data_IF_690003741461
#
_entry.id   IF_690003741461
#
_cell.length_a   1.000
_cell.length_b   1.000
_cell.length_c   1.000
_cell.angle_alpha   90.00
_cell.angle_beta   90.00
_cell.angle_gamma   90.00
#
_symmetry.space_group_name_H-M   'P 1'
#
loop_
_entity.id
_entity.type
_entity.pdbx_description
1 polymer ?
#
# COMPACT_ATOMS: atom_id res chain seq x y z
N UNK A 1 -16.39 -15.98 1.09
CA UNK A 1 -16.95 -15.35 -0.47
C UNK A 1 -16.56 -14.31 -0.97
N UNK A 2 -16.01 -13.68 -2.55
CA UNK A 2 -16.12 -12.63 -2.71
C UNK A 2 -15.96 -12.62 -4.18
N UNK A 3 -16.79 -11.31 -4.84
CA UNK A 3 -16.48 -11.21 -5.88
C UNK A 3 -15.39 -9.88 -6.71
N UNK A 4 -15.43 -9.91 -8.01
CA UNK A 4 -15.12 -9.09 -8.80
C UNK A 4 -15.83 -7.90 -9.03
N UNK A 5 -15.57 -6.94 -8.47
CA UNK A 5 -16.94 -5.31 -8.87
C UNK A 5 -16.09 -4.50 -9.39
N UNK A 6 -17.08 -3.95 -10.42
CA UNK A 6 -17.19 -2.84 -10.99
C UNK A 6 -16.89 -3.50 -12.54
N UNK A 7 -15.88 -2.84 -13.34
CA UNK A 7 -15.90 -2.74 -14.93
C UNK A 7 -15.28 -4.55 -15.36
N UNK A 8 -14.14 -4.95 -14.35
CA UNK A 8 -13.42 -6.10 -14.34
C UNK A 8 -14.45 -7.57 -14.29
N UNK A 9 -15.19 -7.36 -13.07
CA UNK A 9 -16.47 -8.20 -13.22
C UNK A 9 -17.51 -7.96 -14.41
N UNK A 10 -18.12 -6.80 -14.23
CA UNK A 10 -18.98 -7.10 -15.70
C UNK A 10 -18.56 -7.17 -16.99
N UNK A 11 -17.07 -6.87 -17.20
CA UNK A 11 -16.62 -7.50 -18.66
C UNK A 11 -16.64 -9.11 -18.77
N UNK A 12 -16.00 -9.73 -17.83
CA UNK A 12 -16.22 -11.13 -17.47
C UNK A 12 -17.14 -11.41 -17.41
N UNK A 13 -18.32 -11.29 -16.69
CA UNK A 13 -19.95 -11.45 -17.11
C UNK A 13 -20.40 -11.26 -18.48
N UNK A 14 -20.20 -9.96 -18.84
CA UNK A 14 -20.92 -10.02 -20.20
C UNK A 14 -20.13 -10.76 -21.23
N UNK A 15 -18.95 -10.86 -21.48
CA UNK A 15 -17.99 -11.55 -22.17
C UNK A 15 -18.40 -12.82 -22.05
N UNK A 16 -18.52 -13.77 -20.96
CA UNK A 16 -18.95 -15.06 -21.13
C UNK A 16 -20.65 -15.59 -21.90
N UNK A 17 -21.48 -14.19 -21.33
CA UNK A 17 -22.87 -14.31 -21.82
C UNK A 17 -23.08 -13.99 -23.58
N UNK A 18 -21.94 -13.87 -24.21
CA UNK A 18 -21.50 -13.48 -25.49
C UNK A 18 -20.21 -14.58 -26.21
N UNK A 19 -20.07 -15.54 -25.48
CA UNK A 19 -18.99 -16.82 -25.93
C UNK A 19 -18.00 -15.79 -25.61
N UNK A 20 -17.50 -15.17 -25.09
CA UNK A 20 -16.05 -14.53 -25.20
C UNK A 20 -15.57 -14.91 -24.38
N UNK A 21 -14.26 -15.44 -24.58
CA UNK A 21 -13.19 -15.91 -23.38
C UNK A 21 -12.38 -14.60 -22.68
N UNK A 22 -11.95 -14.78 -21.19
CA UNK A 22 -11.60 -13.44 -20.49
C UNK A 22 -11.32 -13.81 -19.33
N UNK A 23 -10.36 -13.38 -18.77
CA UNK A 23 -9.58 -13.39 -17.14
C UNK A 23 -9.27 -12.19 -17.16
N UNK A 24 -9.30 -12.09 -15.56
CA UNK A 24 -9.25 -11.11 -14.55
C UNK A 24 -7.77 -11.34 -13.75
N UNK A 25 -6.58 -10.39 -13.63
CA UNK A 25 -5.53 -10.48 -13.07
C UNK A 25 -5.80 -9.86 -12.14
N UNK A 26 -4.99 -9.71 -11.08
CA UNK A 26 -5.49 -8.99 -10.01
C UNK A 26 -4.13 -9.06 -8.79
N UNK A 27 -3.95 -7.82 -8.73
CA UNK A 27 -2.17 -7.94 -7.61
C UNK A 27 -3.36 -7.60 -5.94
N UNK A 28 -2.64 -8.07 -5.17
CA UNK A 28 -2.88 -7.70 -3.89
C UNK A 28 -2.26 -6.02 -3.51
N UNK A 29 -3.27 -5.35 -3.01
CA UNK A 29 -2.32 -4.20 -2.79
C UNK A 29 -2.67 -3.62 -1.29
N UNK A 30 -2.27 -2.54 -0.90
CA UNK A 30 -2.27 -2.44 0.32
C UNK A 30 -3.75 -1.45 0.55
N UNK A 31 -4.15 -0.82 -0.31
CA UNK A 31 -5.33 -0.14 -0.93
C UNK A 31 -5.31 1.71 -0.69
N UNK A 32 -4.44 1.89 0.38
CA UNK A 32 -4.05 3.44 0.55
C UNK A 32 -3.29 4.25 0.21
N UNK A 33 -2.06 3.72 -0.74
CA UNK A 33 -1.37 4.26 -1.26
C UNK A 33 -1.26 3.31 -2.93
N UNK A 34 -0.82 3.73 -4.28
CA UNK A 34 -0.16 3.54 -4.98
C UNK A 34 1.19 2.72 -4.95
N UNK A 35 0.28 1.34 -5.45
CA UNK A 35 0.96 0.34 -5.23
C UNK A 35 2.29 -0.36 -6.24
N UNK A 36 2.96 0.31 -6.92
CA UNK A 36 3.80 0.42 -8.42
C UNK A 36 4.45 -1.42 -8.30
N UNK A 37 4.67 -1.65 -7.51
CA UNK A 37 5.27 -3.60 -7.30
C UNK A 37 4.10 -4.32 -7.68
N UNK A 38 2.40 -3.81 -7.47
CA UNK A 38 1.57 -4.79 -7.60
C UNK A 38 1.13 -4.59 -9.24
N UNK A 39 1.34 -3.19 -9.42
CA UNK A 39 1.01 -3.14 -10.79
C UNK A 39 2.14 -3.95 -11.62
N UNK A 40 3.43 -3.45 -11.50
CA UNK A 40 4.58 -4.38 -12.22
C UNK A 40 4.50 -5.83 -12.18
N UNK A 41 4.20 -6.80 -11.36
CA UNK A 41 3.87 -7.97 -10.75
C UNK A 41 2.63 -8.34 -11.88
N UNK A 42 1.89 -7.56 -12.12
CA UNK A 42 0.68 -7.90 -13.02
C UNK A 42 0.78 -7.40 -14.25
N UNK A 43 1.83 -6.69 -14.56
CA UNK A 43 2.06 -6.43 -16.09
C UNK A 43 3.08 -7.54 -16.72
N UNK A 44 3.90 -7.66 -15.80
CA UNK A 44 4.94 -8.98 -16.43
C UNK A 44 4.34 -10.29 -16.38
N UNK A 45 3.05 -10.42 -15.69
CA UNK A 45 2.17 -11.91 -15.84
C UNK A 45 1.74 -11.79 -17.11
N UNK A 46 0.44 -10.68 -17.43
CA UNK A 46 0.27 -10.43 -18.58
C UNK A 46 1.05 -10.55 -19.47
N UNK A 47 1.91 -9.48 -19.86
CA UNK A 47 3.26 -9.84 -20.57
C UNK A 47 3.76 -11.37 -21.18
N UNK A 48 3.49 -11.98 -19.99
CA UNK A 48 4.15 -13.57 -20.81
C UNK A 48 2.94 -13.94 -20.96
N UNK A 49 1.55 -13.98 -20.84
CA UNK A 49 0.37 -14.61 -21.39
C UNK A 49 0.26 -13.99 -22.68
N UNK A 50 -0.04 -13.00 -22.81
CA UNK A 50 0.05 -12.34 -24.50
C UNK A 50 1.06 -12.29 -25.16
N UNK A 51 2.29 -12.63 -24.86
CA UNK A 51 3.67 -12.36 -25.82
C UNK A 51 4.08 -11.57 -26.64
N UNK A 52 4.01 -10.69 -25.39
CA UNK A 52 4.49 -8.66 -25.50
C UNK A 52 5.61 -8.95 -24.61
N UNK A 53 6.96 -8.10 -25.37
CA UNK A 53 7.89 -7.25 -24.49
C UNK A 53 7.38 -5.98 -24.00
N UNK A 54 7.47 -5.69 -23.10
CA UNK A 54 7.12 -4.51 -21.75
C UNK A 54 7.79 -4.12 -21.05
N UNK A 55 8.61 -3.01 -21.38
CA UNK A 55 9.26 -2.17 -20.13
C UNK A 55 8.69 -2.19 -19.04
N UNK A 56 9.39 -2.42 -17.89
CA UNK A 56 8.74 -2.15 -16.67
C UNK A 56 9.49 -0.86 -15.93
N UNK A 57 10.46 -0.51 -16.60
CA UNK A 57 11.50 0.69 -15.87
C UNK A 57 11.12 1.67 -15.07
N UNK A 58 9.97 2.34 -15.30
CA UNK A 58 9.43 3.95 -15.21
C UNK A 58 8.39 2.88 -13.51
N UNK A 59 7.43 1.41 -13.49
CA UNK A 59 7.44 1.20 -12.55
C UNK A 59 8.19 1.08 -11.43
N UNK A 60 9.55 0.30 -11.82
CA UNK A 60 10.41 -0.02 -10.49
C UNK A 60 11.20 1.53 -10.21
N UNK A 61 11.15 2.25 -11.21
CA UNK A 61 11.43 3.67 -10.40
C UNK A 61 10.58 4.43 -9.59
N UNK A 62 9.21 4.32 -10.00
CA UNK A 62 8.13 5.21 -8.95
C UNK A 62 7.97 3.82 -7.79
N UNK A 63 8.54 2.73 -7.77
CA UNK A 63 8.70 1.55 -6.59
C UNK A 63 9.19 1.79 -6.11
N UNK A 64 10.45 2.45 -6.44
CA UNK A 64 11.20 2.57 -5.36
C UNK A 64 11.39 4.36 -4.23
N UNK A 65 10.27 5.49 -5.58
CA UNK A 65 10.21 6.28 -4.68
C UNK A 65 9.39 6.38 -3.79
N UNK A 66 8.29 5.54 -4.01
CA UNK A 66 7.15 5.01 -2.43
C UNK A 66 7.81 4.46 -1.65
N UNK A 67 8.85 3.44 -1.61
CA UNK A 67 9.68 3.00 -0.50
C UNK A 67 10.40 3.78 -0.12
N UNK A 68 11.37 4.76 -0.49
CA UNK A 68 11.74 5.87 0.17
C UNK A 68 11.23 6.89 0.68
N UNK A 69 10.01 7.70 0.41
CA UNK A 69 8.93 7.96 1.00
C UNK A 69 8.28 7.26 2.08
N UNK A 70 7.82 6.21 2.10
CA UNK A 70 7.50 5.41 3.46
C UNK A 70 8.30 5.30 4.49
N UNK A 71 9.90 4.91 4.25
CA UNK A 71 10.65 4.84 5.05
C UNK A 71 10.71 5.87 5.54
N UNK A 72 11.32 7.27 5.10
CA UNK A 72 10.99 8.42 5.63
C UNK A 72 10.17 8.93 6.65
N UNK A 73 9.23 8.41 6.53
CA UNK A 73 7.54 8.62 7.12
C UNK A 73 7.79 7.47 8.69
N UNK A 74 8.11 6.23 8.20
CA UNK A 74 8.48 5.45 9.70
C UNK A 74 9.69 6.04 10.05
N UNK A 75 10.64 6.49 9.70
CA UNK A 75 11.62 6.83 11.06
C UNK A 75 11.38 8.12 11.53
N UNK A 76 10.28 9.05 11.09
CA UNK A 76 9.79 10.36 11.67
C UNK A 76 8.85 9.73 12.44
N UNK A 77 8.13 9.37 12.22
CA UNK A 77 7.31 8.63 13.32
C UNK A 77 8.45 8.19 14.71
N UNK A 78 9.24 7.30 14.50
CA UNK A 78 9.74 6.42 15.18
C UNK A 78 10.55 7.55 16.00
N UNK A 79 11.44 8.73 15.19
CA UNK A 79 11.66 10.12 16.26
C UNK A 79 10.77 10.65 16.71
N UNK A 80 9.81 10.84 16.80
CA UNK A 80 8.52 11.31 16.93
C UNK A 80 7.94 10.47 18.42
N UNK A 81 7.96 9.56 18.40
CA UNK A 81 7.68 8.50 19.55
C UNK A 81 8.95 8.39 20.47
N UNK A 82 9.85 8.58 19.78
CA UNK A 82 10.98 8.18 20.91
C UNK A 82 11.43 9.64 21.61
N UNK A 83 11.12 10.49 21.03
CA UNK A 83 11.40 12.00 21.85
C UNK A 83 10.12 12.22 22.38
N UNK A 84 8.83 11.56 22.64
CA UNK A 84 7.38 11.45 23.57
C UNK A 84 7.60 10.66 24.61
N UNK A 85 8.42 9.33 24.49
CA UNK A 85 8.79 8.73 25.27
C UNK A 85 9.97 9.33 26.16
N UNK A 86 11.03 9.77 25.61
CA UNK A 86 11.94 10.78 26.76
C UNK A 86 11.89 11.74 27.24
N UNK A 87 10.31 12.23 27.11
CA UNK A 87 9.94 13.45 27.94
C UNK A 87 9.28 13.00 29.60
N UNK A 88 9.66 11.46 29.66
CA UNK A 88 9.04 10.95 30.72
C UNK A 88 10.39 10.35 31.47
N UNK A 89 10.72 11.35 32.21
CA UNK A 89 11.71 10.72 33.41
C UNK A 89 11.38 11.76 34.49
N UNK A 90 11.13 11.15 35.72
CA UNK A 90 10.54 11.77 36.76
C UNK A 90 10.93 13.14 37.32
N UNK A 91 9.91 14.53 37.20
CA UNK A 91 10.14 15.61 38.11
C UNK A 91 10.00 14.81 39.98
N UNK A 92 11.48 15.02 40.28
CA UNK A 92 11.47 14.70 41.68
C UNK A 92 10.92 15.26 42.26
N UNK A 93 10.30 14.52 43.53
CA UNK A 93 9.45 14.73 44.58
C UNK A 93 9.96 16.19 45.48
N UNK A 94 8.46 17.49 44.84
CA UNK A 94 8.68 18.23 45.95
C UNK A 94 6.80 18.26 46.17
N UNK A 95 6.77 17.40 47.23
CA UNK A 95 5.70 17.89 48.10
C UNK A 95 5.43 19.67 48.16
N UNK A 96 4.31 19.97 47.52
CA UNK A 96 3.24 20.35 48.60
C UNK A 96 2.00 21.04 48.13
N UNK A 97 0.97 21.12 48.83
CA UNK A 97 -0.26 21.70 48.97
C UNK A 97 -0.94 20.83 47.87
N UNK A 98 -2.00 19.67 48.38
CA UNK A 98 -3.10 19.00 48.54
C UNK A 98 -4.37 20.52 48.13
N UNK A 99 -4.50 21.24 47.13
CA UNK A 99 -6.12 22.06 47.45
C UNK A 99 -6.83 21.44 47.17
N UNK A 100 -7.44 20.92 48.66
CA UNK A 100 -9.25 20.61 48.07
C UNK A 100 -10.25 21.92 47.91
N UNK A 101 -10.83 21.46 47.03
CA UNK A 101 -11.87 22.24 47.07
C UNK A 101 -13.03 21.72 46.25
#
# INVERSE_FOLDING_TARGET
DGGIVGASGLFLGLGRLRGMKGACLMGKTPGYFIDAEAAEAILQKLAILVKLEVSTEELEAKAEEIREMISQAQQMEQEMLQRAMGQQAPQQAQDDLRYIG
#
